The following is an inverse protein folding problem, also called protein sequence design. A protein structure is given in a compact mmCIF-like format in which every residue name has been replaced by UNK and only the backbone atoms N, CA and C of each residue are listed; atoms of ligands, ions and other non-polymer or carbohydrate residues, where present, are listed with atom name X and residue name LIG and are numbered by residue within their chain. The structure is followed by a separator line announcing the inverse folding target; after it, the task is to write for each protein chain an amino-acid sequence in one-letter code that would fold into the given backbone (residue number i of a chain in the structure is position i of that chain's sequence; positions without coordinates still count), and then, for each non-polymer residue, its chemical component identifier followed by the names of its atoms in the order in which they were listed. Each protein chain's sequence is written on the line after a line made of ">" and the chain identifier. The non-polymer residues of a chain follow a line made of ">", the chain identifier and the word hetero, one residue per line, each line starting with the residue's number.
data_IF_695423338512
#
_entry.id   IF_695423338512
#
_cell.length_a   1.000
_cell.length_b   1.000
_cell.length_c   1.000
_cell.angle_alpha   90.00
_cell.angle_beta   90.00
_cell.angle_gamma   90.00
#
_symmetry.space_group_name_H-M   'P 1'
#
loop_
_entity.id
_entity.type
_entity.pdbx_description
1 polymer ?
#
# COMPACT_ATOMS: atom_id res chain seq x y z
N UNK A 1 -0.23 8.02 19.55
CA UNK A 1 -0.97 7.26 18.19
C UNK A 1 -0.43 5.53 17.99
N UNK A 2 -2.05 5.25 17.66
CA UNK A 2 -1.54 3.76 17.25
C UNK A 2 -1.86 3.77 15.84
N UNK A 3 -1.06 3.23 14.55
CA UNK A 3 -1.29 3.10 13.43
C UNK A 3 -1.60 1.38 12.86
N UNK A 4 -2.64 1.82 12.17
CA UNK A 4 -3.10 0.25 11.39
C UNK A 4 -2.24 0.60 9.97
N UNK A 5 -1.69 0.09 9.45
CA UNK A 5 -1.62 -0.13 8.37
C UNK A 5 -2.16 -1.36 7.36
N UNK A 6 -2.84 -0.68 6.31
CA UNK A 6 -3.66 -2.10 5.55
C UNK A 6 -3.11 -1.41 4.36
N UNK A 7 -3.32 -3.42 4.03
CA UNK A 7 -2.76 -3.47 2.44
C UNK A 7 -2.67 -4.72 2.01
N UNK A 8 -1.87 -5.12 1.19
CA UNK A 8 -1.37 -6.18 0.39
C UNK A 8 -0.45 -6.92 0.48
N UNK A 9 0.62 -7.52 -0.19
CA UNK A 9 1.95 -8.14 0.09
C UNK A 9 2.78 -7.85 0.61
N UNK A 10 2.92 -6.04 0.17
CA UNK A 10 4.10 -5.70 0.34
C UNK A 10 3.98 -4.68 1.65
N UNK A 11 2.38 -4.41 2.04
CA UNK A 11 2.56 -4.39 3.47
C UNK A 11 2.56 -5.59 4.38
N UNK A 12 1.93 -6.43 4.45
CA UNK A 12 2.45 -8.08 4.56
C UNK A 12 4.02 -7.99 4.79
N UNK A 13 4.98 -7.92 4.71
CA UNK A 13 6.35 -7.86 4.28
C UNK A 13 6.62 -9.06 3.34
N UNK A 14 6.06 -9.53 2.50
CA UNK A 14 6.19 -10.66 1.23
C UNK A 14 7.95 -10.88 0.98
N UNK A 15 8.22 -11.61 1.21
CA UNK A 15 9.73 -11.82 0.61
C UNK A 15 9.58 -12.63 -0.47
N UNK A 16 9.86 -12.38 -1.70
CA UNK A 16 9.58 -13.23 -3.28
C UNK A 16 10.51 -13.88 -3.58
N UNK A 17 11.95 -13.92 -2.97
CA UNK A 17 13.08 -14.51 -2.89
C UNK A 17 12.88 -16.33 -1.86
N UNK A 18 11.53 -16.18 -1.54
CA UNK A 18 11.53 -17.32 -0.66
C UNK A 18 10.04 -18.40 -1.23
N UNK A 19 10.40 -19.33 -2.12
CA UNK A 19 9.25 -19.99 -2.81
C UNK A 19 8.17 -20.48 -2.51
N UNK A 20 8.56 -20.64 -0.86
CA UNK A 20 6.87 -21.18 -0.16
C UNK A 20 6.54 -19.59 0.26
N UNK A 21 6.84 -18.86 -0.32
CA UNK A 21 5.18 -17.97 0.53
C UNK A 21 5.97 -16.78 1.54
N UNK A 22 7.31 -16.96 1.68
CA UNK A 22 8.08 -16.25 3.37
C UNK A 22 7.82 -15.14 3.28
N UNK A 23 8.14 -14.66 4.89
CA UNK A 23 7.82 -12.73 5.01
C UNK A 23 9.34 -12.30 5.31
N UNK A 24 9.75 -11.50 5.24
CA UNK A 24 10.70 -10.71 5.79
C UNK A 24 11.00 -10.87 7.06
N UNK A 25 11.77 -11.14 7.76
CA UNK A 25 11.91 -10.74 9.16
C UNK A 25 11.50 -8.92 9.72
N UNK A 26 11.23 -8.65 10.67
CA UNK A 26 10.52 -7.60 11.16
C UNK A 26 12.04 -6.29 11.03
N UNK A 27 13.17 -6.52 11.04
CA UNK A 27 14.14 -5.62 10.59
C UNK A 27 14.01 -5.21 9.00
N UNK A 28 13.37 -5.85 8.35
CA UNK A 28 13.40 -5.97 6.63
C UNK A 28 11.93 -5.66 6.45
N UNK A 29 10.90 -5.37 6.94
CA UNK A 29 9.51 -5.00 6.78
C UNK A 29 9.20 -3.89 6.96
N UNK A 30 8.72 -3.25 6.18
CA UNK A 30 8.62 -1.48 5.93
C UNK A 30 7.56 -1.45 7.59
N UNK A 31 6.55 -1.94 8.02
CA UNK A 31 5.52 -1.23 9.07
C UNK A 31 6.38 -1.49 10.03
N UNK A 32 7.29 -2.71 10.45
CA UNK A 32 8.27 -2.66 11.48
C UNK A 32 9.09 -1.83 12.00
N UNK A 33 9.96 -1.56 10.61
CA UNK A 33 10.76 -0.13 10.45
C UNK A 33 10.33 1.04 10.78
N UNK A 34 8.73 1.01 10.18
CA UNK A 34 7.95 2.56 10.55
C UNK A 34 7.37 2.77 12.25
N UNK A 35 7.63 1.68 12.82
CA UNK A 35 6.97 1.25 13.77
C UNK A 35 8.50 2.35 14.82
N UNK A 36 9.45 1.28 14.56
CA UNK A 36 10.42 1.99 15.81
C UNK A 36 11.26 3.70 14.73
N UNK A 37 11.06 3.81 13.44
CA UNK A 37 11.20 5.16 12.93
C UNK A 37 10.55 6.32 14.45
N UNK A 38 9.33 5.74 14.55
CA UNK A 38 8.68 7.26 14.79
C UNK A 38 7.79 6.88 16.64
N UNK A 39 9.06 5.61 17.22
CA UNK A 39 8.41 5.18 18.23
C UNK A 39 7.31 5.19 18.75
N UNK A 40 6.33 4.63 17.83
CA UNK A 40 4.46 4.56 18.06
C UNK A 40 4.53 3.04 17.55
N UNK A 41 3.28 2.47 18.47
CA UNK A 41 3.21 0.85 18.08
C UNK A 41 2.25 1.22 16.46
N UNK A 42 2.67 -0.24 16.03
CA UNK A 42 1.81 0.07 14.73
C UNK A 42 1.60 -1.32 14.28
N UNK A 43 -0.06 -1.62 13.50
CA UNK A 43 -0.53 -2.53 13.69
C UNK A 43 -0.77 -3.17 12.14
N UNK A 44 0.17 -4.53 11.83
CA UNK A 44 0.32 -4.79 10.41
C UNK A 44 -0.58 -5.58 10.07
N UNK A 45 -1.49 -5.01 8.87
CA UNK A 45 -3.07 -5.78 8.60
C UNK A 45 -2.63 -5.95 6.43
N UNK A 46 -1.34 -6.52 6.62
CA UNK A 46 -1.30 -6.80 5.31
C UNK A 46 -1.56 -8.06 5.15
N UNK A 47 -1.82 -8.36 3.58
CA UNK A 47 -2.36 -9.54 3.34
C UNK A 47 -2.04 -10.07 2.13
N UNK A 48 -1.19 -11.44 1.64
CA UNK A 48 -1.04 -11.40 0.14
C UNK A 48 -1.92 -12.00 -0.67
N UNK A 49 -1.80 -11.21 -1.77
CA UNK A 49 -2.96 -11.17 -2.71
C UNK A 49 -4.16 -10.10 -2.38
N UNK A 50 -4.60 -9.43 -1.48
CA UNK A 50 -5.39 -8.70 -1.34
C UNK A 50 -5.63 -7.89 -2.10
N UNK A 51 -6.74 -7.85 -2.66
CA UNK A 51 -7.64 -6.61 -3.51
C UNK A 51 -8.16 -5.66 -2.64
N UNK A 52 -8.76 -4.42 -3.22
CA UNK A 52 -9.76 -3.16 -2.42
C UNK A 52 -10.98 -4.24 -2.17
N UNK A 53 -11.50 -4.52 -0.50
CA UNK A 53 -12.39 -5.06 0.08
C UNK A 53 -13.45 -4.26 -0.45
N UNK A 54 -14.62 -5.07 -0.76
CA UNK A 54 -16.31 -4.92 -1.62
C UNK A 54 -16.94 -4.18 -0.26
N UNK A 55 -16.47 -4.27 0.68
CA UNK A 55 -17.49 -3.91 2.57
C UNK A 55 -16.89 -3.47 3.25
N UNK A 56 -16.84 -3.01 4.12
CA UNK A 56 -16.20 -1.93 4.88
C UNK A 56 -15.50 -2.88 5.81
N UNK A 57 -14.50 -2.68 6.59
CA UNK A 57 -13.49 -3.28 7.23
C UNK A 57 -13.38 -2.80 8.80
N UNK A 58 -13.17 -4.32 9.66
CA UNK A 58 -13.09 -3.78 11.31
C UNK A 58 -11.65 -3.39 11.86
N UNK A 59 -11.72 -2.17 11.76
CA UNK A 59 -10.77 -1.85 12.92
C UNK A 59 -10.38 -1.62 14.09
N UNK A 60 -9.18 -1.93 15.00
CA UNK A 60 -8.85 -2.06 16.05
C UNK A 60 -9.26 -1.09 17.19
N UNK A 61 -10.25 -0.97 17.85
CA UNK A 61 -10.40 0.24 19.01
C UNK A 61 -9.93 1.55 19.21
N UNK A 62 -8.23 0.83 19.49
CA UNK A 62 -7.46 2.07 19.59
C UNK A 62 -7.22 2.61 18.30
N UNK A 63 -7.31 2.30 16.98
CA UNK A 63 -6.91 2.59 15.79
C UNK A 63 -7.16 4.52 15.98
N UNK A 64 -5.96 5.01 15.29
CA UNK A 64 -6.05 6.49 15.43
C UNK A 64 -5.57 7.13 14.20
N UNK A 65 -4.87 6.10 13.65
CA UNK A 65 -4.15 6.70 12.94
C UNK A 65 -4.39 5.06 11.52
N UNK A 66 -5.25 5.39 9.98
CA UNK A 66 -5.45 4.39 9.16
C UNK A 66 -4.09 4.41 7.47
N UNK A 67 -3.46 4.14 7.61
CA UNK A 67 -2.44 4.06 6.30
C UNK A 67 -3.29 2.77 5.56
N UNK A 68 -3.11 3.38 4.08
CA UNK A 68 -3.91 2.66 3.33
C UNK A 68 -2.88 2.35 2.20
N UNK A 69 -2.43 1.18 1.48
CA UNK A 69 -1.90 0.90 0.36
C UNK A 69 -2.14 -0.21 -0.68
N UNK A 70 -3.01 -0.42 -1.54
CA UNK A 70 -3.90 -1.38 -2.74
C UNK A 70 -3.87 -0.86 -3.54
N UNK A 71 -4.25 -1.86 -4.30
CA UNK A 71 -4.83 -1.52 -5.94
C UNK A 71 -3.92 -2.30 -6.62
N UNK A 72 -2.88 -2.68 -6.60
CA UNK A 72 -2.10 -3.72 -7.47
C UNK A 72 -2.81 -5.03 -7.54
N UNK A 73 -3.06 -5.78 -6.28
CA UNK A 73 -3.76 -7.24 -6.87
C UNK A 73 -4.95 -6.80 -7.86
N UNK A 74 -5.86 -5.86 -7.66
CA UNK A 74 -6.97 -5.56 -8.39
C UNK A 74 -6.06 -5.50 -9.87
N UNK A 75 -5.36 -4.74 -10.32
CA UNK A 75 -4.64 -4.61 -11.39
C UNK A 75 -3.83 -6.00 -12.02
N UNK A 76 -3.75 -6.49 -11.58
CA UNK A 76 -2.70 -8.03 -11.91
C UNK A 76 -3.50 -8.99 -12.07
N UNK A 77 -5.05 -9.05 -11.36
CA UNK A 77 -6.35 -9.48 -11.52
C UNK A 77 -7.23 -9.12 -12.97
N UNK A 78 -6.50 -8.16 -13.83
CA UNK A 78 -7.06 -7.64 -14.81
C UNK A 78 -8.44 -6.08 -14.74
N UNK A 79 -8.17 -5.90 -13.74
CA UNK A 79 -9.20 -4.72 -13.64
C UNK A 79 -8.22 -3.50 -14.04
N UNK A 80 -9.21 -2.26 -14.77
CA UNK A 80 -8.62 -1.28 -15.47
C UNK A 80 -8.50 -0.29 -14.36
N UNK A 81 -7.36 0.77 -14.40
CA UNK A 81 -7.22 1.82 -13.71
C UNK A 81 -8.81 2.30 -12.68
N UNK A 82 -9.93 2.59 -14.00
CA UNK A 82 -10.77 3.55 -13.88
C UNK A 82 -12.11 3.14 -12.17
N UNK A 83 -11.64 1.56 -12.96
CA UNK A 83 -12.60 0.19 -11.86
C UNK A 83 -11.43 0.07 -10.50
N UNK A 84 -10.26 0.43 -10.57
CA UNK A 84 -9.60 0.36 -9.18
C UNK A 84 -10.31 1.56 -8.36
N UNK A 85 -9.84 2.97 -9.16
CA UNK A 85 -10.15 4.17 -8.62
C UNK A 85 -11.64 3.98 -8.58
N UNK A 86 -12.44 3.29 -8.79
CA UNK A 86 -14.30 3.56 -8.08
C UNK A 86 -14.17 2.32 -7.23
N UNK A 87 -13.25 1.57 -7.15
CA UNK A 87 -13.47 0.53 -5.51
C UNK A 87 -13.02 1.02 -4.64
N UNK A 88 -11.85 1.77 -4.71
CA UNK A 88 -11.35 2.54 -3.77
C UNK A 88 -11.84 3.33 -3.20
N UNK A 89 -12.55 4.42 -4.09
CA UNK A 89 -13.92 5.30 -3.96
C UNK A 89 -14.98 4.74 -2.60
N UNK A 90 -15.55 3.21 -3.37
CA UNK A 90 -16.45 3.06 -2.60
C UNK A 90 -15.91 2.16 -1.10
N UNK A 91 -14.60 1.90 -1.00
CA UNK A 91 -14.12 1.12 0.30
C UNK A 91 -13.66 2.15 0.81
N UNK A 92 -13.18 3.67 0.85
CA UNK A 92 -13.08 4.68 1.72
C UNK A 92 -13.93 5.40 2.32
N UNK A 93 -15.55 5.69 1.44
CA UNK A 93 -16.86 5.81 2.02
C UNK A 93 -17.08 4.68 3.23
N UNK A 94 -17.05 3.68 3.65
CA UNK A 94 -16.93 2.55 4.51
C UNK A 94 -16.43 2.88 5.95
N UNK A 95 -15.47 3.30 5.55
CA UNK A 95 -14.24 3.34 6.88
C UNK A 95 -14.56 4.46 8.11
N UNK A 96 -14.57 3.71 9.09
CA UNK A 96 -15.49 4.61 10.22
C UNK A 96 -14.11 5.32 11.16
N UNK A 97 -13.98 5.94 10.53
CA UNK A 97 -12.61 6.60 11.36
C UNK A 97 -12.88 8.17 10.29
N UNK A 98 -12.49 9.54 10.95
CA UNK A 98 -12.36 10.52 10.45
C UNK A 98 -10.97 10.25 8.97
N UNK A 99 -11.86 10.93 7.98
CA UNK A 99 -10.61 11.09 7.03
C UNK A 99 -9.39 11.53 7.05
N UNK A 100 -9.43 12.91 7.87
CA UNK A 100 -8.05 13.33 8.33
C UNK A 100 -6.80 12.54 8.83
N UNK A 101 -7.47 11.59 9.68
CA UNK A 101 -6.90 10.17 10.17
C UNK A 101 -6.51 9.34 9.12
N UNK A 102 -7.37 8.98 8.35
CA UNK A 102 -6.34 8.05 6.96
C UNK A 102 -5.43 9.09 6.12
N UNK A 103 -4.37 8.25 5.71
CA UNK A 103 -3.56 8.31 4.74
C UNK A 103 -3.15 7.27 3.37
N UNK A 104 -3.92 8.20 2.52
CA UNK A 104 -3.89 6.70 0.70
C UNK A 104 -2.76 7.02 0.39
N UNK A 105 -1.89 5.74 0.50
CA UNK A 105 -1.21 5.72 -0.51
C UNK A 105 -0.84 5.49 -1.71
N UNK A 106 -0.95 6.17 -2.95
CA UNK A 106 -0.76 5.07 -4.20
C UNK A 106 0.24 4.08 -4.18
N UNK A 107 0.35 2.88 -4.66
CA UNK A 107 1.41 2.45 -4.64
C UNK A 107 2.77 2.82 -5.32
N UNK A 108 3.75 1.91 -5.29
CA UNK A 108 5.12 2.31 -6.42
C UNK A 108 4.53 1.50 -7.84
N UNK A 109 4.54 2.26 -8.68
CA UNK A 109 3.69 1.12 -10.04
C UNK A 109 4.51 0.04 -10.79
N UNK A 110 4.00 -0.86 -11.03
CA UNK A 110 4.49 -2.06 -11.11
C UNK A 110 5.62 -2.21 -12.53
N UNK A 111 6.43 -2.93 -12.38
CA UNK A 111 7.64 -3.24 -13.72
C UNK A 111 7.75 -4.22 -14.48
N UNK A 112 8.32 -4.44 -15.34
CA UNK A 112 8.12 -5.63 -16.00
C UNK A 112 8.98 -6.33 -15.39
N UNK A 113 9.37 -7.65 -15.25
CA UNK A 113 9.47 -8.80 -14.23
C UNK A 113 8.69 -10.01 -14.18
N UNK A 114 8.82 -10.92 -13.70
CA UNK A 114 8.38 -12.36 -13.70
C UNK A 114 6.63 -12.30 -13.66
N UNK A 115 6.58 -11.38 -12.68
CA UNK A 115 4.67 -11.84 -12.94
C UNK A 115 3.67 -10.15 -13.35
N UNK A 116 4.60 -9.74 -14.39
CA UNK A 116 4.22 -8.57 -15.10
C UNK A 116 4.85 -8.60 -16.43
N UNK A 117 4.18 -9.18 -17.20
CA UNK A 117 4.89 -8.90 -18.76
C UNK A 117 3.96 -8.16 -19.91
N UNK A 118 3.14 -7.72 -19.59
CA UNK A 118 2.38 -6.33 -20.11
C UNK A 118 2.43 -5.02 -19.92
N UNK A 119 2.69 -4.59 -20.95
CA UNK A 119 2.64 -2.93 -20.64
C UNK A 119 1.35 -2.47 -20.05
N UNK A 120 0.15 -2.74 -20.82
CA UNK A 120 -1.38 -2.20 -20.05
C UNK A 120 -1.30 -2.37 -18.24
N UNK A 121 -0.38 -3.53 -17.96
CA UNK A 121 -0.53 -3.83 -16.40
C UNK A 121 -0.06 -2.35 -15.89
N UNK A 122 0.92 -2.07 -16.72
CA UNK A 122 2.64 -1.23 -15.62
C UNK A 122 1.43 0.48 -16.17
N UNK A 123 0.67 0.35 -17.44
CA UNK A 123 0.01 1.88 -17.32
C UNK A 123 -1.08 1.79 -16.46
N UNK A 124 -2.31 1.06 -16.40
CA UNK A 124 -3.05 0.88 -15.43
C UNK A 124 -2.63 1.01 -14.30
N UNK A 125 -1.32 0.62 -13.63
CA UNK A 125 -0.63 1.03 -12.21
C UNK A 125 -0.46 2.11 -12.03
N UNK A 126 0.26 2.58 -13.46
CA UNK A 126 0.62 4.63 -13.01
C UNK A 126 -0.45 5.26 -12.89
N UNK A 127 -1.76 4.77 -13.48
CA UNK A 127 -2.85 5.67 -13.74
C UNK A 127 -3.50 5.68 -12.27
N UNK A 128 -3.22 4.78 -11.32
CA UNK A 128 -3.68 4.93 -10.49
C UNK A 128 -3.58 6.22 -9.90
N UNK A 129 -2.11 6.44 -9.81
CA UNK A 129 -1.90 7.73 -8.48
C UNK A 129 -2.40 8.54 -8.62
N UNK A 130 -2.76 9.20 -9.97
CA UNK A 130 -3.63 10.40 -10.31
C UNK A 130 -5.12 10.38 -9.50
N UNK A 131 -5.76 9.29 -10.00
CA UNK A 131 -7.15 8.83 -9.46
C UNK A 131 -7.24 8.88 -8.40
N UNK A 132 -5.98 8.14 -7.42
CA UNK A 132 -6.47 8.23 -5.72
C UNK A 132 -5.57 9.77 -5.45
N UNK A 133 -5.36 10.95 -5.86
CA UNK A 133 -4.92 11.85 -5.88
C UNK A 133 -6.65 12.78 -6.06
N UNK A 134 -7.03 12.74 -7.13
CA UNK A 134 -8.13 13.21 -6.83
C UNK A 134 -9.53 12.88 -6.16
N UNK A 135 -9.31 11.52 -6.28
CA UNK A 135 -10.11 11.00 -4.83
C UNK A 135 -9.81 11.15 -3.29
N UNK A 136 -8.58 11.76 -3.25
CA UNK A 136 -8.45 12.01 -1.92
C UNK A 136 -8.37 13.42 -1.84
N UNK A 137 -8.12 13.92 -2.67
CA UNK A 137 -8.93 15.57 -2.36
C UNK A 137 -10.06 15.50 -1.93
N UNK A 138 -10.87 14.94 -3.01
CA UNK A 138 -12.69 15.15 -2.77
C UNK A 138 -13.55 14.83 -1.64
N UNK A 139 -12.61 14.03 -0.86
CA UNK A 139 -12.55 13.34 0.52
C UNK A 139 -11.83 14.46 1.77
N UNK A 140 -11.25 15.34 1.42
CA UNK A 140 -10.27 15.69 2.37
C UNK A 140 -9.30 14.37 3.49
N UNK A 141 -8.74 13.62 2.52
CA UNK A 141 -8.05 12.82 3.07
C UNK A 141 -6.81 13.18 2.90
N UNK A 142 -5.44 12.72 3.24
CA UNK A 142 -3.81 13.14 3.35
C UNK A 142 -3.62 11.79 2.01
N UNK A 143 -2.28 12.10 1.33
CA UNK A 143 -2.38 11.38 0.26
C UNK A 143 -1.03 11.74 -0.13
N UNK A 144 -0.48 10.25 -0.82
CA UNK A 144 1.01 10.69 -1.04
C UNK A 144 0.87 9.45 -2.14
N UNK A 145 2.28 9.57 -3.41
CA UNK A 145 2.85 8.79 -4.72
C UNK A 145 3.91 8.28 -3.76
N UNK A 146 3.65 7.06 -3.95
CA UNK A 146 5.01 5.97 -3.69
C UNK A 146 5.89 5.88 -4.72
N UNK A 147 5.01 6.38 -5.83
CA UNK A 147 6.21 6.01 -7.31
C UNK A 147 7.25 7.54 -7.04
N UNK A 148 7.23 8.40 -6.47
CA UNK A 148 8.27 9.41 -6.07
C UNK A 148 9.39 8.94 -5.18
N UNK A 149 9.63 7.78 -4.31
CA UNK A 149 10.31 7.10 -3.52
C UNK A 149 11.32 6.47 -4.29
N UNK A 150 11.28 5.77 -5.46
CA UNK A 150 11.84 5.09 -6.34
C UNK A 150 12.34 3.68 -5.67
N UNK A 151 11.11 3.20 -5.01
CA UNK A 151 10.90 2.10 -4.06
C UNK A 151 11.63 0.77 -4.94
N UNK A 152 13.22 0.18 -4.82
CA UNK A 152 13.51 -0.76 -5.28
C UNK A 152 11.84 -2.12 -5.45
N UNK A 153 12.18 -2.55 -6.48
CA UNK A 153 11.12 -3.90 -6.72
C UNK A 153 11.96 -5.10 -6.67
N UNK A 154 11.64 -6.41 -6.51
CA UNK A 154 12.64 -7.52 -6.76
C UNK A 154 11.74 -8.07 -8.53
N UNK A 155 12.65 -8.64 -8.83
CA UNK A 155 12.61 -9.65 -10.09
C UNK A 155 11.18 -9.85 -10.61
N UNK A 156 10.21 -10.28 -9.47
CA UNK A 156 8.87 -10.23 -10.01
C UNK A 156 8.14 -8.97 -11.20
N UNK A 157 8.67 -7.70 -10.90
CA UNK A 157 8.48 -6.27 -11.32
C UNK A 157 6.82 -5.65 -10.16
N UNK A 158 6.88 -6.15 -8.66
CA UNK A 158 5.64 -5.74 -7.80
C UNK A 158 6.02 -5.87 -6.40
N UNK A 159 6.75 -6.84 -5.95
CA UNK A 159 7.27 -7.00 -4.73
C UNK A 159 8.23 -6.01 -3.77
N UNK A 160 8.79 -5.39 -2.93
CA UNK A 160 9.94 -4.77 -2.15
C UNK A 160 10.34 -5.64 -1.87
N UNK A 161 11.95 -5.35 -2.62
CA UNK A 161 13.06 -5.48 -2.10
C UNK A 161 13.38 -5.27 -0.42
N UNK A 162 14.52 -6.00 0.37
CA UNK A 162 14.41 -5.35 1.37
C UNK A 162 15.02 -4.14 1.59
N UNK A 163 15.57 -3.35 0.99
CA UNK A 163 16.15 -2.00 0.46
C UNK A 163 14.99 -1.24 0.14
N UNK A 164 13.94 -1.71 -0.42
CA UNK A 164 12.71 -1.08 -0.99
C UNK A 164 12.27 -1.08 0.52
N UNK A 165 11.66 -2.00 1.17
CA UNK A 165 11.20 -1.99 2.12
C UNK A 165 11.88 -0.53 3.30
N UNK A 166 12.69 -0.95 3.50
CA UNK A 166 13.80 0.29 4.12
C UNK A 166 13.41 1.90 3.29
N UNK A 167 13.36 2.24 2.22
CA UNK A 167 13.56 3.17 1.77
C UNK A 167 11.49 3.68 2.08
N UNK A 168 10.93 2.70 1.31
CA UNK A 168 9.28 2.92 2.07
C UNK A 168 9.39 3.19 3.00
N UNK A 169 10.16 2.80 4.41
CA UNK A 169 9.18 3.09 5.77
C UNK A 169 10.21 4.60 5.97
N UNK A 170 11.92 4.70 5.62
CA UNK A 170 12.36 6.14 5.87
C UNK A 170 10.99 7.49 5.24
N UNK A 171 10.45 6.95 3.60
CA UNK A 171 10.18 8.45 3.27
C UNK A 171 8.82 8.46 3.76
N UNK A 172 7.89 7.61 4.27
CA UNK A 172 6.57 7.74 5.46
C UNK A 172 7.01 8.21 6.27
N UNK A 173 7.96 7.52 7.36
CA UNK A 173 8.09 8.11 8.78
C UNK A 173 8.69 10.06 8.56
N UNK A 174 8.99 10.69 6.81
CA UNK A 174 9.16 11.87 7.11
C UNK A 174 8.04 12.50 6.95
N UNK A 175 7.00 11.79 6.43
CA UNK A 175 5.49 12.56 6.40
C UNK A 175 4.68 12.11 7.40
N UNK A 176 5.04 11.55 8.36
CA UNK A 176 4.66 11.51 9.80
C UNK A 176 5.25 12.27 11.01
N UNK A 177 6.35 12.95 10.50
CA UNK A 177 6.66 13.33 11.59
C UNK A 177 6.30 15.18 11.75
#
# INVERSE_FOLDING_TARGET
>A
MRIVCFGDSNTYGYDPRDYFGGRYDAENRWVDLLAKQLDQPTINLGMNGREIPRTGIALPEEAEKLIIMLGTNDVLQGADADTVIARMAHFLDQIKLPHTNILLIAPPPLQRGAWVDSEELIEASIRLSAGYQRLAAERNIPFTDAAVWHVPLAFDGVHFTGEGHRIFAQQLALLLI
#
